data_IF_294739049163
#
_entry.id   IF_294739049163
#
_cell.length_a   1.000
_cell.length_b   1.000
_cell.length_c   1.000
_cell.angle_alpha   90.00
_cell.angle_beta   90.00
_cell.angle_gamma   90.00
#
_symmetry.space_group_name_H-M   'P 1'
#
loop_
_entity.id
_entity.type
_entity.pdbx_description
1 polymer ?
#
# COMPACT_ATOMS: atom_id res chain seq x y z
N UNK A 1 -4.28 20.41 -6.33
CA UNK A 1 -3.59 21.00 -5.77
C UNK A 1 -4.14 21.19 -3.89
N UNK A 2 -4.43 20.09 -2.77
CA UNK A 2 -4.11 20.79 -1.84
C UNK A 2 -2.24 20.69 -1.24
N UNK A 3 -2.22 21.59 -0.72
CA UNK A 3 -0.76 21.79 -0.14
C UNK A 3 -0.85 21.45 1.58
N UNK A 4 -0.38 20.11 2.10
CA UNK A 4 -0.45 19.98 3.39
C UNK A 4 0.87 20.64 3.47
N UNK A 5 1.28 21.58 5.18
CA UNK A 5 2.13 22.00 5.57
C UNK A 5 2.78 20.89 6.00
N UNK A 6 4.25 20.21 5.16
CA UNK A 6 5.00 19.16 5.66
C UNK A 6 5.72 20.15 6.71
N UNK A 7 5.81 19.32 8.37
CA UNK A 7 6.99 19.47 9.59
C UNK A 7 8.02 19.39 9.10
N UNK A 8 8.96 20.04 9.70
CA UNK A 8 10.61 20.15 9.17
C UNK A 8 10.97 18.24 9.36
N UNK A 9 10.42 17.94 10.56
CA UNK A 9 10.96 16.80 11.42
C UNK A 9 10.62 15.61 10.18
N UNK A 10 9.64 16.01 9.51
CA UNK A 10 8.85 15.19 7.91
C UNK A 10 9.93 15.48 7.15
N UNK A 11 10.25 16.38 6.48
CA UNK A 11 11.43 16.81 5.71
C UNK A 11 12.77 15.97 5.94
N UNK A 12 12.86 15.87 7.01
CA UNK A 12 14.23 15.13 7.26
C UNK A 12 14.08 13.52 7.08
N UNK A 13 13.39 12.94 7.58
CA UNK A 13 12.96 11.78 7.06
C UNK A 13 12.50 11.37 5.71
N UNK A 14 11.97 12.02 4.98
CA UNK A 14 11.32 11.68 3.79
C UNK A 14 12.53 10.80 2.65
N UNK A 15 13.79 11.49 2.49
CA UNK A 15 14.46 10.52 1.81
C UNK A 15 14.64 9.35 2.08
N UNK A 16 15.32 8.77 3.67
CA UNK A 16 15.22 7.74 4.02
C UNK A 16 14.23 6.61 3.45
N UNK A 17 12.65 7.37 3.83
CA UNK A 17 11.69 6.54 3.91
C UNK A 17 11.45 6.04 2.35
N UNK A 18 11.80 7.19 1.40
CA UNK A 18 11.58 6.89 -0.21
C UNK A 18 13.01 6.04 -0.52
N UNK A 19 13.83 6.59 0.02
CA UNK A 19 15.06 5.21 0.08
C UNK A 19 14.68 3.54 0.25
N UNK A 20 14.02 3.46 1.22
CA UNK A 20 13.38 2.40 1.80
C UNK A 20 12.45 2.13 1.27
N UNK A 21 11.64 2.89 0.52
CA UNK A 21 10.48 1.93 -0.44
C UNK A 21 10.70 1.54 -1.51
N UNK A 22 12.10 2.50 -2.01
CA UNK A 22 12.78 2.27 -3.81
C UNK A 22 13.56 0.89 -3.99
N UNK A 23 14.09 0.73 -2.53
CA UNK A 23 15.29 -0.09 -2.27
C UNK A 23 14.76 -1.56 -2.43
N UNK A 24 13.64 -1.83 -2.67
CA UNK A 24 12.85 -3.02 -1.98
C UNK A 24 13.14 -3.76 -0.54
N UNK A 25 13.72 -2.73 0.11
CA UNK A 25 14.18 -3.83 1.23
C UNK A 25 12.72 -3.98 2.50
N UNK A 26 11.51 -3.96 2.03
CA UNK A 26 10.98 -4.68 3.34
C UNK A 26 10.08 -3.32 3.73
N UNK A 27 10.07 -3.44 4.93
CA UNK A 27 8.62 -3.02 5.56
C UNK A 27 9.24 -1.94 6.47
N UNK A 28 8.85 -0.52 5.88
CA UNK A 28 9.01 0.73 6.95
C UNK A 28 7.64 1.29 7.87
N UNK A 29 8.49 1.74 9.10
CA UNK A 29 7.39 1.76 10.09
C UNK A 29 7.26 3.46 10.64
N UNK A 30 6.59 4.01 10.34
CA UNK A 30 6.41 5.44 11.01
C UNK A 30 5.73 5.11 12.03
N UNK A 31 6.22 5.93 13.42
CA UNK A 31 5.47 6.09 14.54
C UNK A 31 5.94 7.60 14.95
N UNK A 32 4.49 8.06 15.32
CA UNK A 32 4.47 9.84 15.98
C UNK A 32 3.14 10.05 16.84
N UNK A 33 3.27 10.63 17.53
CA UNK A 33 2.32 11.10 18.57
C UNK A 33 0.64 11.33 17.62
N UNK A 34 -0.37 11.31 17.81
CA UNK A 34 -1.71 11.51 17.10
C UNK A 34 -1.82 13.14 17.20
N UNK A 35 -2.18 13.21 15.51
CA UNK A 35 -2.69 14.70 15.69
C UNK A 35 -1.38 15.52 14.38
N UNK A 36 -0.30 14.54 14.50
CA UNK A 36 0.97 15.43 13.91
C UNK A 36 1.19 14.96 12.52
N UNK A 37 0.00 14.74 11.85
CA UNK A 37 -0.16 14.56 10.24
C UNK A 37 0.48 13.58 9.79
N UNK A 38 0.12 12.18 10.03
CA UNK A 38 1.05 10.99 9.79
C UNK A 38 0.19 10.70 8.47
N UNK A 39 -1.06 10.54 8.67
CA UNK A 39 -2.33 10.34 7.44
C UNK A 39 -1.91 11.44 5.99
N UNK A 40 -1.50 12.67 6.64
CA UNK A 40 -1.21 13.80 5.52
C UNK A 40 -0.29 13.25 5.20
N UNK A 41 0.96 12.71 5.21
CA UNK A 41 2.31 12.43 5.03
C UNK A 41 1.86 11.24 4.22
N UNK A 42 1.08 10.37 4.33
CA UNK A 42 0.99 8.91 3.42
C UNK A 42 0.39 9.12 2.18
N UNK A 43 -0.92 10.58 2.40
CA UNK A 43 -1.23 10.87 0.97
C UNK A 43 -0.28 11.85 0.43
N UNK A 44 0.82 12.85 0.82
CA UNK A 44 2.09 13.20 0.50
C UNK A 44 2.90 12.10 -0.63
N UNK A 45 3.30 11.07 0.27
CA UNK A 45 4.19 10.07 -0.12
C UNK A 45 3.62 9.22 -0.95
N UNK A 46 2.35 9.15 -1.20
CA UNK A 46 1.28 8.61 -2.40
C UNK A 46 1.63 9.14 -3.45
N UNK A 47 1.23 10.44 -3.61
CA UNK A 47 1.23 11.62 -4.84
C UNK A 47 2.59 11.49 -5.26
N UNK A 48 3.73 12.08 -4.35
CA UNK A 48 5.56 11.80 -4.49
C UNK A 48 5.36 10.11 -5.57
N UNK A 49 4.80 8.94 -5.15
CA UNK A 49 5.41 7.41 -5.75
C UNK A 49 4.40 7.61 -6.45
N UNK A 50 3.50 7.93 -7.12
CA UNK A 50 2.53 8.01 -7.98
C UNK A 50 2.90 7.88 -9.64
N UNK A 51 3.89 8.75 -9.63
CA UNK A 51 4.78 8.72 -10.90
C UNK A 51 6.01 7.39 -10.99
N UNK A 52 6.31 6.56 -9.97
CA UNK A 52 7.53 5.75 -9.82
C UNK A 52 7.07 4.54 -9.52
N UNK A 53 5.75 4.15 -9.09
CA UNK A 53 5.66 3.09 -7.95
C UNK A 53 3.94 3.12 -7.80
N UNK A 54 3.42 1.83 -7.68
CA UNK A 54 1.97 1.82 -7.71
C UNK A 54 1.63 1.63 -5.86
N UNK A 55 1.11 3.24 -5.59
CA UNK A 55 0.86 2.96 -4.26
C UNK A 55 -0.61 2.89 -3.90
N UNK A 56 -1.21 2.38 -2.60
CA UNK A 56 -2.53 2.03 -2.13
C UNK A 56 -2.39 2.25 -0.59
N UNK A 57 -3.49 2.73 -0.34
CA UNK A 57 -3.74 3.54 1.02
C UNK A 57 -4.82 2.49 1.40
N UNK A 58 -4.29 1.82 2.71
CA UNK A 58 -5.33 1.09 3.39
C UNK A 58 -5.36 1.45 4.84
N UNK A 59 -6.36 1.68 5.36
CA UNK A 59 -6.31 1.58 7.05
C UNK A 59 -6.57 0.35 7.87
N UNK A 60 -6.03 0.27 8.97
CA UNK A 60 -5.60 -0.97 9.18
C UNK A 60 -6.66 -1.75 9.58
N UNK A 61 -7.90 -0.40 10.17
CA UNK A 61 -9.14 -1.23 10.65
C UNK A 61 -10.04 -1.53 9.76
N UNK A 62 -9.77 -1.32 8.03
CA UNK A 62 -10.46 -2.01 7.33
C UNK A 62 -9.87 -3.28 6.83
N UNK A 63 -8.68 -3.92 7.45
CA UNK A 63 -8.01 -4.52 7.20
C UNK A 63 -8.02 -5.95 8.61
N UNK A 64 -9.72 -6.36 8.60
CA UNK A 64 -9.53 -7.22 10.09
C UNK A 64 -9.12 -8.65 9.09
N UNK A 65 -9.24 -9.17 7.96
CA UNK A 65 -8.78 -10.48 7.49
C UNK A 65 -7.75 -10.92 6.41
N UNK A 66 -6.71 -11.69 6.72
CA UNK A 66 -5.69 -11.82 6.02
C UNK A 66 -6.48 -11.62 4.44
N UNK A 67 -7.51 -12.52 4.34
CA UNK A 67 -8.36 -12.36 2.60
C UNK A 67 -8.28 -11.10 2.74
N UNK A 68 -8.81 -10.22 2.76
CA UNK A 68 -8.84 -8.36 2.89
C UNK A 68 -7.75 -8.28 2.32
N UNK A 69 -6.38 -8.10 2.92
CA UNK A 69 -5.42 -7.97 2.43
C UNK A 69 -4.86 -8.39 1.01
N UNK A 70 -4.84 -10.05 0.84
CA UNK A 70 -4.83 -10.42 -0.23
C UNK A 70 -5.74 -9.64 -1.31
N UNK A 71 -6.82 -9.53 -1.16
CA UNK A 71 -8.00 -8.92 -2.12
C UNK A 71 -7.28 -7.19 -2.34
N UNK A 72 -7.13 -6.90 -1.44
CA UNK A 72 -6.14 -5.35 -1.38
C UNK A 72 -5.36 -5.43 -2.34
N UNK A 73 -4.32 -6.14 -1.62
CA UNK A 73 -2.91 -6.22 -2.88
C UNK A 73 -3.15 -6.72 -4.50
N UNK A 74 -4.48 -7.79 -4.36
CA UNK A 74 -4.68 -8.23 -6.09
C UNK A 74 -5.30 -7.54 -6.61
N UNK A 75 -6.39 -6.57 -6.27
CA UNK A 75 -6.86 -5.48 -6.76
C UNK A 75 -5.77 -4.08 -7.08
N UNK A 76 -5.22 -3.62 -6.22
CA UNK A 76 -4.11 -2.74 -6.63
C UNK A 76 -3.28 -3.17 -7.79
N UNK A 77 -2.74 -4.85 -7.27
CA UNK A 77 -1.59 -5.07 -9.12
C UNK A 77 -2.73 -5.15 -10.45
N UNK A 78 -4.30 -5.24 -9.90
CA UNK A 78 -5.33 -5.28 -11.23
C UNK A 78 -6.01 -4.19 -11.60
N UNK A 79 -6.01 -3.16 -11.23
CA UNK A 79 -6.62 -1.91 -11.62
C UNK A 79 -6.25 -0.94 -12.99
N UNK A 80 -4.73 -1.66 -13.25
CA UNK A 80 -4.47 -0.87 -14.32
C UNK A 80 -3.94 -1.59 -15.58
N UNK A 81 -3.83 -3.15 -15.25
CA UNK A 81 -3.64 -3.84 -16.66
C UNK A 81 -5.18 -3.65 -17.70
N UNK A 82 -5.48 -2.41 -17.44
CA UNK A 82 -6.88 -2.01 -18.66
C UNK A 82 -8.27 -1.32 -17.50
N UNK A 83 -8.74 -0.47 -17.60
CA UNK A 83 -9.20 0.48 -17.45
C UNK A 83 -10.97 -0.28 -18.60
N UNK A 84 -11.00 -1.47 -18.60
CA UNK A 84 -11.74 -1.72 -19.33
C UNK A 84 -12.09 -3.78 -19.25
N UNK A 85 -12.51 -4.29 -18.92
CA UNK A 85 -12.95 -5.23 -18.72
C UNK A 85 -13.92 -5.44 -17.29
N UNK A 86 -15.04 -5.41 -17.31
CA UNK A 86 -16.40 -5.90 -16.46
C UNK A 86 -16.14 -7.64 -16.02
N UNK A 87 -14.49 -7.80 -15.63
CA UNK A 87 -14.68 -9.00 -14.74
C UNK A 87 -14.68 -8.50 -13.06
N UNK A 88 -15.93 -8.26 -13.24
CA UNK A 88 -16.90 -8.61 -11.45
C UNK A 88 -16.87 -9.87 -11.42
N UNK A 89 -15.88 -10.68 -11.36
CA UNK A 89 -15.48 -11.80 -10.96
C UNK A 89 -16.62 -11.95 -9.81
N UNK A 90 -18.08 -11.80 -9.43
CA UNK A 90 -18.52 -12.08 -8.35
C UNK A 90 -18.52 -13.67 -7.96
N UNK A 91 -17.71 -14.09 -7.82
CA UNK A 91 -18.12 -15.21 -7.41
C UNK A 91 -17.52 -15.57 -6.01
N UNK A 92 -18.52 -15.09 -4.97
CA UNK A 92 -18.03 -14.75 -3.63
C UNK A 92 -17.51 -15.99 -2.97
N UNK A 93 -17.14 -16.94 -3.68
CA UNK A 93 -16.59 -18.50 -3.46
C UNK A 93 -15.17 -18.66 -3.68
N UNK A 94 -15.23 -18.02 -4.77
CA UNK A 94 -13.19 -18.24 -4.87
C UNK A 94 -12.24 -17.29 -4.63
N UNK A 95 -11.88 -17.75 -2.75
CA UNK A 95 -10.71 -17.31 -2.18
C UNK A 95 -9.29 -17.05 -2.77
N UNK A 96 -8.99 -16.13 -3.30
CA UNK A 96 -7.62 -15.69 -3.29
C UNK A 96 -6.97 -15.90 -3.21
N UNK A 97 -5.52 -16.94 -3.77
CA UNK A 97 -4.85 -17.76 -3.11
C UNK A 97 -3.21 -16.92 -2.99
N UNK A 98 -2.51 -16.79 -1.94
CA UNK A 98 -1.45 -15.78 -1.94
C UNK A 98 -0.60 -16.09 -2.97
N UNK A 99 -0.31 -17.08 -3.68
CA UNK A 99 0.15 -17.65 -5.04
C UNK A 99 -0.52 -16.72 -6.65
N UNK A 100 -1.36 -16.54 -6.26
CA UNK A 100 -2.29 -15.66 -7.43
C UNK A 100 -1.70 -14.68 -7.11
N UNK A 101 -1.69 -13.80 -5.84
CA UNK A 101 -1.51 -12.49 -5.78
C UNK A 101 -0.08 -12.25 -5.91
N UNK A 102 1.12 -13.38 -5.39
CA UNK A 102 2.51 -13.14 -5.63
C UNK A 102 2.70 -13.06 -7.33
N UNK A 103 2.51 -13.64 -7.95
CA UNK A 103 1.99 -13.83 -9.57
C UNK A 103 2.00 -12.58 -9.94
N UNK A 104 0.48 -12.06 -9.62
CA UNK A 104 0.51 -10.88 -10.44
C UNK A 104 0.94 -9.50 -10.00
N UNK A 105 1.55 -9.72 -8.32
CA UNK A 105 2.60 -8.69 -8.40
C UNK A 105 3.91 -8.58 -9.06
N UNK A 106 4.41 -9.84 -9.10
CA UNK A 106 5.43 -10.20 -9.58
C UNK A 106 5.28 -9.73 -11.55
N UNK A 107 3.73 -9.75 -11.91
CA UNK A 107 3.90 -9.19 -13.85
C UNK A 107 3.35 -8.08 -13.54
N UNK A 108 2.88 -7.31 -12.55
CA UNK A 108 2.58 -5.78 -12.39
C UNK A 108 3.90 -5.34 -12.33
N UNK A 109 5.55 -5.90 -11.74
CA UNK A 109 6.47 -4.97 -11.35
C UNK A 109 6.83 -4.76 -12.88
N UNK A 110 7.23 -5.19 -13.43
CA UNK A 110 7.71 -5.83 -14.66
C UNK A 110 7.48 -4.42 -15.78
N UNK A 111 6.04 -3.93 -15.79
CA UNK A 111 5.35 -2.88 -16.56
C UNK A 111 5.42 -1.93 -15.17
N UNK A 112 4.61 -1.58 -14.43
CA UNK A 112 4.66 -0.27 -13.66
C UNK A 112 5.45 0.16 -12.24
N UNK A 113 6.74 -0.94 -12.10
CA UNK A 113 6.93 -0.87 -11.00
C UNK A 113 6.61 -1.27 -9.52
N UNK A 114 7.08 -0.82 -8.72
CA UNK A 114 6.92 -2.02 -7.35
C UNK A 114 5.40 -1.57 -6.84
N UNK A 115 4.87 -2.23 -6.15
CA UNK A 115 3.81 -2.17 -5.47
C UNK A 115 4.03 -1.63 -3.90
N UNK A 116 3.34 -0.83 -3.64
CA UNK A 116 3.71 0.14 -2.17
C UNK A 116 2.63 -0.21 -1.36
N UNK A 117 2.16 -1.06 -0.45
CA UNK A 117 1.17 -1.04 0.38
C UNK A 117 1.39 0.34 2.21
N UNK A 118 0.76 1.16 1.68
CA UNK A 118 1.03 2.51 2.36
C UNK A 118 -0.44 2.18 3.71
N UNK A 119 -0.12 1.85 4.70
CA UNK A 119 -1.47 1.11 6.32
C UNK A 119 -1.09 2.45 7.19
N UNK A 120 -2.51 2.96 7.23
CA UNK A 120 -2.93 4.17 8.30
C UNK A 120 -2.79 3.21 9.10
N UNK A 121 -3.48 4.06 10.53
CA UNK A 121 -3.24 2.96 11.65
C UNK A 121 -2.78 1.56 12.04
N UNK A 122 -1.94 1.47 11.81
CA UNK A 122 -1.12 0.60 11.58
C UNK A 122 -1.36 -0.38 12.93
N UNK A 123 -1.09 0.79 14.16
CA UNK A 123 -1.65 -0.79 15.87
C UNK A 123 -2.60 -0.80 15.46
N UNK A 124 -3.72 -0.92 14.96
CA UNK A 124 -4.78 -1.58 14.92
C UNK A 124 -4.74 -2.73 14.14
N UNK A 125 -3.55 -3.54 13.93
CA UNK A 125 -3.42 -4.12 12.36
C UNK A 125 -3.25 -5.72 13.35
N UNK A 126 -3.82 -7.18 13.32
CA UNK A 126 -3.67 -7.86 14.35
C UNK A 126 -2.39 -8.22 13.77
N UNK A 127 -1.73 -9.06 14.69
CA UNK A 127 -0.23 -10.01 14.56
C UNK A 127 -0.22 -11.12 13.32
N UNK A 128 -1.76 -11.71 13.01
CA UNK A 128 -1.81 -12.33 12.36
C UNK A 128 -1.38 -12.01 10.93
N UNK A 129 -1.79 -11.21 10.65
CA UNK A 129 -1.58 -9.90 9.54
C UNK A 129 -0.49 -9.56 9.49
N UNK A 130 0.04 -8.90 10.58
CA UNK A 130 1.55 -8.92 10.44
C UNK A 130 2.55 -10.09 10.19
N UNK A 131 2.08 -11.29 9.98
CA UNK A 131 2.87 -12.61 9.84
C UNK A 131 2.84 -12.73 8.23
N UNK A 132 1.91 -12.12 7.77
CA UNK A 132 1.20 -12.07 6.11
C UNK A 132 1.95 -11.54 5.31
N UNK A 133 2.62 -10.67 5.80
CA UNK A 133 3.25 -9.46 4.95
C UNK A 133 4.71 -10.11 5.67
#
# INVERSE_FOLDING_TARGET
MQSCFLSQSVAAILPQLLHTLRSDQGTAVLTAPAGVGKTALLHHLQGILASESRSVICSAAGLETPAELLQTLFEAAGRCAGAASGCRDDNPGDRLTRWQVLTRLKSSRDFWGPVILLIDDAHLLTAQLMNEV
#
